data_IF_279386012168
#
_entry.id   IF_279386012168
#
_cell.length_a   1.000
_cell.length_b   1.000
_cell.length_c   1.000
_cell.angle_alpha   90.00
_cell.angle_beta   90.00
_cell.angle_gamma   90.00
#
_symmetry.space_group_name_H-M   'P 1'
#
loop_
_entity.id
_entity.type
_entity.pdbx_description
1 polymer ?
#
# COMPACT_ATOMS: atom_id res chain seq x y z
N UNK A 1 -11.54 -16.91 8.27
CA UNK A 1 -10.78 -17.49 6.70
C UNK A 1 -11.49 -16.42 5.73
N UNK A 2 -13.07 -17.01 5.57
CA UNK A 2 -13.49 -16.27 4.37
C UNK A 2 -13.90 -15.18 4.12
N UNK A 3 -14.04 -14.53 5.60
CA UNK A 3 -14.29 -12.55 5.86
C UNK A 3 -12.95 -12.20 5.38
N UNK A 4 -12.01 -12.49 6.05
CA UNK A 4 -10.61 -11.65 5.44
C UNK A 4 -10.44 -11.13 3.94
N UNK A 5 -10.50 -12.24 3.32
CA UNK A 5 -10.84 -12.57 1.96
C UNK A 5 -11.57 -11.12 1.09
N UNK A 6 -13.00 -11.30 1.61
CA UNK A 6 -13.56 -10.17 1.41
C UNK A 6 -13.39 -9.28 1.70
N UNK A 7 -12.85 -8.49 3.12
CA UNK A 7 -12.21 -7.28 3.48
C UNK A 7 -11.29 -7.10 2.84
N UNK A 8 -10.23 -7.48 2.31
CA UNK A 8 -9.41 -7.75 1.55
C UNK A 8 -9.43 -6.61 -0.27
N UNK A 9 -10.60 -7.55 -0.63
CA UNK A 9 -11.45 -6.92 -1.71
C UNK A 9 -11.90 -5.18 -1.95
N UNK A 10 -12.60 -5.48 -0.87
CA UNK A 10 -12.95 -4.14 -0.51
C UNK A 10 -11.91 -3.16 -0.46
N UNK A 11 -11.08 -3.31 0.60
CA UNK A 11 -10.16 -2.41 0.57
C UNK A 11 -8.62 -2.25 -0.58
N UNK A 12 -9.20 -3.41 -1.42
CA UNK A 12 -8.54 -2.87 -2.63
C UNK A 12 -9.39 -1.64 -4.14
N UNK A 13 -11.09 -2.19 -3.68
CA UNK A 13 -11.56 -1.23 -4.47
C UNK A 13 -11.71 0.42 -3.59
N UNK A 14 -11.56 0.61 -2.31
CA UNK A 14 -11.67 1.59 -1.38
C UNK A 14 -10.16 2.70 -2.07
N UNK A 15 -9.21 1.45 -2.32
CA UNK A 15 -7.65 2.44 -2.31
C UNK A 15 -7.98 2.90 -3.84
N UNK A 16 -8.51 2.23 -5.04
CA UNK A 16 -8.80 3.01 -6.01
C UNK A 16 -9.50 4.03 -5.89
N UNK A 17 -10.73 4.09 -5.52
CA UNK A 17 -11.72 5.34 -4.90
C UNK A 17 -11.26 6.42 -4.46
N UNK A 18 -10.60 6.23 -3.72
CA UNK A 18 -9.46 7.74 -2.32
C UNK A 18 -8.27 8.05 -3.32
N UNK A 19 -7.45 7.17 -3.78
CA UNK A 19 -6.40 7.59 -4.82
C UNK A 19 -7.21 8.10 -6.40
N UNK A 20 -8.61 7.82 -6.79
CA UNK A 20 -8.89 8.18 -7.95
C UNK A 20 -8.09 7.89 -9.35
N UNK A 21 -7.25 6.31 -9.05
CA UNK A 21 -6.58 5.83 -9.80
C UNK A 21 -5.25 6.51 -10.12
N UNK A 22 -5.12 7.88 -9.26
CA UNK A 22 -3.62 8.29 -9.23
C UNK A 22 -1.95 7.47 -8.87
N UNK A 23 -1.38 8.09 -8.84
CA UNK A 23 0.01 7.76 -8.41
C UNK A 23 0.06 8.20 -6.92
N UNK A 24 0.56 6.98 -6.14
CA UNK A 24 0.52 7.52 -4.39
C UNK A 24 1.83 7.25 -3.66
N UNK A 25 2.47 7.80 -2.87
CA UNK A 25 3.49 7.09 -2.54
C UNK A 25 3.00 6.34 -0.99
N UNK A 26 4.02 5.58 -0.54
CA UNK A 26 4.17 5.15 0.46
C UNK A 26 4.99 5.70 1.74
N UNK A 27 4.87 5.83 3.09
CA UNK A 27 6.22 6.02 3.86
C UNK A 27 6.54 4.46 4.03
N UNK A 28 7.54 3.99 4.10
CA UNK A 28 7.79 2.50 4.16
C UNK A 28 9.24 2.60 5.11
N UNK A 29 8.60 2.12 6.28
CA UNK A 29 9.30 1.76 7.67
C UNK A 29 10.02 0.89 7.72
N UNK A 30 9.79 -0.07 6.98
CA UNK A 30 10.13 -1.65 7.04
C UNK A 30 9.07 -2.54 8.09
N UNK A 31 8.46 -2.11 8.68
CA UNK A 31 7.60 -2.81 9.49
C UNK A 31 6.04 -3.51 8.89
N UNK A 32 5.53 -4.17 9.65
CA UNK A 32 4.81 -5.39 9.01
C UNK A 32 3.24 -3.82 8.61
N UNK A 33 2.88 -3.28 8.90
CA UNK A 33 2.12 -2.61 8.70
C UNK A 33 2.25 -1.39 7.11
N UNK A 34 3.60 -0.90 7.08
CA UNK A 34 3.94 -0.02 5.82
C UNK A 34 4.10 -1.47 4.72
N UNK A 35 5.05 -2.47 5.63
CA UNK A 35 4.48 -3.38 4.26
C UNK A 35 3.68 -3.83 3.71
N UNK A 36 2.44 -4.10 4.52
CA UNK A 36 0.88 -4.80 4.23
C UNK A 36 0.42 -3.82 3.08
N UNK A 37 0.42 -1.93 3.82
CA UNK A 37 -0.19 -1.31 2.58
C UNK A 37 0.47 -1.31 1.54
N UNK A 38 1.93 -1.27 1.16
CA UNK A 38 2.73 -0.89 -0.07
C UNK A 38 2.20 -2.47 -0.65
N UNK A 39 1.92 -3.37 -0.08
CA UNK A 39 1.27 -4.60 -1.06
C UNK A 39 0.26 -4.61 -1.43
N UNK A 40 -0.53 -4.34 -0.79
CA UNK A 40 -2.22 -4.14 -1.15
C UNK A 40 -2.27 -2.62 -1.82
N UNK A 41 -1.73 -1.59 -2.02
CA UNK A 41 -0.95 -0.09 -2.83
C UNK A 41 -1.19 -1.15 -3.75
N UNK A 42 0.04 -1.60 -3.96
CA UNK A 42 0.65 -2.47 -5.63
C UNK A 42 -0.27 -3.55 -6.24
N UNK A 43 -0.94 -3.93 -5.21
CA UNK A 43 -2.29 -4.99 -5.89
C UNK A 43 -3.30 -4.42 -6.48
N UNK A 44 -3.70 -3.38 -5.88
CA UNK A 44 -4.57 -2.04 -6.11
C UNK A 44 -4.33 -1.14 -7.57
N UNK A 45 -3.01 -0.87 -7.79
CA UNK A 45 -2.86 0.31 -8.42
C UNK A 45 -2.19 -0.34 -9.54
N UNK A 46 -1.63 -1.32 -9.44
CA UNK A 46 -0.38 -1.21 -10.30
C UNK A 46 1.17 -0.99 -9.93
N UNK A 47 2.42 -1.38 -9.47
CA UNK A 47 3.46 -0.62 -9.23
C UNK A 47 4.21 0.51 -10.11
N UNK A 48 3.70 0.79 -10.64
CA UNK A 48 4.43 1.80 -11.99
C UNK A 48 3.27 2.95 -11.38
N UNK A 49 2.09 3.07 -10.46
CA UNK A 49 1.52 4.04 -9.64
C UNK A 49 1.77 3.67 -8.27
N UNK A 50 2.68 3.28 -7.57
CA UNK A 50 3.32 3.20 -6.23
C UNK A 50 4.33 3.92 -5.67
N UNK A 51 4.88 4.32 -5.35
CA UNK A 51 6.46 4.71 -4.84
C UNK A 51 6.33 4.73 -3.27
N UNK A 52 7.07 3.94 -3.31
CA UNK A 52 7.48 3.59 -1.18
C UNK A 52 8.81 4.08 -1.23
N UNK A 53 8.30 5.08 -0.43
CA UNK A 53 9.96 5.77 0.23
C UNK A 53 10.34 5.48 1.61
N UNK A 54 11.49 5.06 1.51
CA UNK A 54 12.82 4.86 2.70
C UNK A 54 13.22 6.06 3.60
N UNK A 55 13.18 6.33 4.50
CA UNK A 55 14.50 6.68 4.81
C UNK A 55 15.46 6.39 5.90
N UNK A 56 16.60 6.11 5.36
CA UNK A 56 17.90 5.44 6.34
C UNK A 56 18.22 6.88 6.85
N UNK A 57 18.03 6.66 8.23
CA UNK A 57 18.91 7.43 9.32
C UNK A 57 20.25 7.27 9.39
N UNK A 58 20.87 6.21 9.18
CA UNK A 58 22.00 5.96 9.15
C UNK A 58 22.38 5.64 10.93
N UNK A 59 23.98 5.59 11.17
CA UNK A 59 24.25 5.36 12.32
C UNK A 59 24.42 6.33 13.09
N UNK A 60 23.50 6.87 14.06
CA UNK A 60 23.76 7.98 15.02
C UNK A 60 24.35 8.24 15.58
#
# INVERSE_FOLDING_TARGET
MYQIRENIKILLEEIREVSREEKVVVAFSGGLDSTVVSALAIQALGREKVEAITVSFGEY
#
